data_IF_303603805405
#
_entry.id   IF_303603805405
#
_cell.length_a   1.000
_cell.length_b   1.000
_cell.length_c   1.000
_cell.angle_alpha   90.00
_cell.angle_beta   90.00
_cell.angle_gamma   90.00
#
_symmetry.space_group_name_H-M   'P 1'
#
loop_
_entity.id
_entity.type
_entity.pdbx_description
1 polymer ?
#
# COMPACT_ATOMS: atom_id res chain seq x y z
N UNK A 1 -1.11 -7.20 -9.87
CA UNK A 1 -1.59 -6.54 -10.71
C UNK A 1 -0.58 -5.23 -10.65
N UNK A 2 -0.36 -4.66 -11.78
CA UNK A 2 0.16 -3.62 -11.72
C UNK A 2 -0.22 -2.27 -11.67
N UNK A 3 -0.04 -0.89 -10.75
CA UNK A 3 -0.45 0.37 -10.86
C UNK A 3 0.72 0.88 -11.32
N UNK A 4 0.74 2.23 -11.74
CA UNK A 4 1.79 2.91 -11.90
C UNK A 4 1.07 4.20 -12.81
N UNK A 5 2.27 5.76 -12.49
CA UNK A 5 2.15 6.82 -12.82
C UNK A 5 2.80 6.62 -14.46
N UNK A 6 2.10 6.84 -15.25
CA UNK A 6 2.87 6.94 -17.09
C UNK A 6 3.24 8.28 -17.51
N UNK A 7 2.59 9.24 -16.34
CA UNK A 7 3.01 10.52 -17.13
C UNK A 7 3.63 11.39 -15.93
N UNK A 8 5.02 10.83 -15.88
CA UNK A 8 5.18 11.17 -14.73
C UNK A 8 6.78 12.26 -15.28
N UNK A 9 7.23 13.17 -14.88
CA UNK A 9 8.91 13.99 -15.62
C UNK A 9 9.65 13.05 -14.90
N UNK A 10 10.38 12.71 -16.50
CA UNK A 10 11.72 11.95 -16.44
C UNK A 10 12.79 12.54 -15.74
N UNK A 11 12.67 13.74 -16.19
CA UNK A 11 13.62 15.03 -15.34
C UNK A 11 13.59 15.39 -14.20
N UNK A 12 12.62 14.74 -13.51
CA UNK A 12 12.58 14.95 -12.09
C UNK A 12 13.59 14.38 -11.14
N UNK A 13 14.81 15.22 -10.57
CA UNK A 13 15.31 14.60 -9.56
C UNK A 13 14.96 13.48 -8.92
N UNK A 14 15.54 12.57 -9.18
CA UNK A 14 16.01 11.22 -8.18
C UNK A 14 17.01 10.91 -6.65
N UNK A 15 16.92 10.77 -6.21
CA UNK A 15 17.69 10.18 -5.20
C UNK A 15 17.66 8.80 -4.48
N UNK A 16 18.96 8.45 -5.60
CA UNK A 16 18.89 6.73 -4.32
C UNK A 16 19.33 6.77 -3.11
N UNK A 17 18.58 5.64 -2.52
CA UNK A 17 18.34 5.41 -1.02
C UNK A 17 19.46 4.16 -0.78
N UNK A 18 20.95 4.50 -0.75
CA UNK A 18 21.75 3.25 -0.49
C UNK A 18 21.95 2.85 1.18
N UNK A 19 21.42 1.75 1.70
CA UNK A 19 20.97 1.89 2.95
C UNK A 19 21.68 0.01 3.56
N UNK A 20 22.57 0.57 4.35
CA UNK A 20 22.93 -0.54 5.14
C UNK A 20 22.00 -1.70 5.94
N UNK A 21 22.47 -3.04 6.44
CA UNK A 21 21.91 -3.60 7.14
C UNK A 21 20.99 -3.57 8.12
N UNK A 22 19.65 -3.05 8.59
CA UNK A 22 19.39 -2.48 9.57
C UNK A 22 18.37 -0.64 9.89
N UNK A 23 19.21 0.00 8.30
CA UNK A 23 18.77 1.45 8.24
C UNK A 23 17.25 0.87 8.09
N UNK A 24 16.44 2.19 8.28
CA UNK A 24 15.03 2.23 8.02
C UNK A 24 14.90 3.75 7.14
N UNK A 25 14.03 3.45 6.28
CA UNK A 25 13.71 4.73 5.89
C UNK A 25 11.68 4.76 6.33
N UNK A 26 11.82 6.11 6.50
CA UNK A 26 10.37 6.96 6.42
C UNK A 26 9.91 7.79 5.57
N UNK A 27 9.02 7.53 4.79
CA UNK A 27 8.13 7.95 3.90
C UNK A 27 6.86 8.62 3.62
N UNK A 28 6.42 9.54 3.02
CA UNK A 28 4.75 9.89 3.01
C UNK A 28 4.60 9.15 1.94
N UNK A 29 3.17 8.51 1.97
CA UNK A 29 2.20 7.85 1.34
C UNK A 29 2.36 8.29 -0.18
N UNK A 30 2.66 9.47 -0.50
CA UNK A 30 2.29 10.29 -1.75
C UNK A 30 3.79 10.46 -2.12
N UNK A 31 4.75 10.17 -1.54
CA UNK A 31 5.97 10.51 -2.14
C UNK A 31 6.10 9.27 -3.69
N UNK A 32 6.35 9.87 -4.81
CA UNK A 32 6.46 9.03 -5.70
C UNK A 32 7.93 8.49 -5.57
N UNK A 33 7.83 6.93 -5.62
CA UNK A 33 9.33 5.65 -5.29
C UNK A 33 8.85 4.90 -6.30
N UNK A 34 10.05 3.97 -6.23
CA UNK A 34 10.42 2.94 -7.54
C UNK A 34 11.42 2.08 -6.63
N UNK A 35 11.55 0.62 -7.21
CA UNK A 35 13.04 -0.01 -6.68
C UNK A 35 13.44 0.42 -8.22
N UNK A 36 14.89 0.32 -7.84
CA UNK A 36 15.52 0.35 -9.41
C UNK A 36 15.89 -1.23 -10.02
N UNK A 37 16.16 -1.52 -11.18
CA UNK A 37 16.73 -2.73 -11.56
C UNK A 37 17.78 -3.46 -10.06
N UNK A 38 17.11 -4.61 -10.38
CA UNK A 38 18.55 -5.41 -9.29
C UNK A 38 19.72 -5.92 -10.66
N UNK A 39 20.78 -5.83 -10.84
CA UNK A 39 21.64 -6.08 -12.27
C UNK A 39 22.62 -7.48 -11.22
N UNK A 40 22.50 -7.79 -10.37
CA UNK A 40 23.08 -8.31 -9.69
C UNK A 40 22.47 -9.98 -10.13
N UNK A 41 22.92 -11.23 -9.43
CA UNK A 41 22.71 -12.85 -9.24
C UNK A 41 21.78 -12.65 -8.59
N UNK A 42 22.18 -11.86 -7.24
CA UNK A 42 21.71 -11.92 -5.60
C UNK A 42 20.25 -11.57 -5.30
N UNK A 43 19.45 -12.23 -4.62
CA UNK A 43 18.39 -11.10 -4.44
C UNK A 43 18.42 -10.66 -3.04
N UNK A 44 17.29 -9.28 -3.63
CA UNK A 44 17.36 -7.98 -2.43
C UNK A 44 16.49 -8.39 -1.33
N UNK A 45 16.54 -8.54 -0.24
CA UNK A 45 15.79 -8.33 0.78
C UNK A 45 14.71 -7.24 1.74
N UNK A 46 13.60 -7.04 1.75
CA UNK A 46 13.72 -5.52 2.41
C UNK A 46 12.08 -5.85 3.22
N UNK A 47 11.75 -5.27 4.55
CA UNK A 47 10.47 -5.73 5.01
C UNK A 47 10.26 -3.98 5.29
N UNK A 48 8.82 -4.16 4.57
CA UNK A 48 8.14 -2.74 5.13
C UNK A 48 6.50 -2.76 6.05
N UNK A 49 6.25 -1.68 6.50
CA UNK A 49 4.92 -1.67 7.18
C UNK A 49 4.21 -0.34 6.73
N UNK A 50 2.92 -0.24 6.72
CA UNK A 50 2.68 1.16 6.68
C UNK A 50 1.57 1.23 7.94
N UNK A 51 1.79 2.68 8.56
CA UNK A 51 1.42 2.65 9.35
C UNK A 51 0.36 3.94 9.73
N UNK A 52 -0.72 4.71 10.41
CA UNK A 52 -1.35 5.08 10.05
C UNK A 52 -2.14 5.50 11.87
N UNK A 53 -2.51 6.83 11.74
CA UNK A 53 -3.24 7.00 13.04
C UNK A 53 -4.51 6.50 13.19
N UNK A 54 -4.85 5.94 14.46
CA UNK A 54 -6.10 5.36 15.01
C UNK A 54 -7.42 6.38 14.65
N UNK A 55 -7.41 7.83 14.56
CA UNK A 55 -8.02 8.48 14.09
C UNK A 55 -8.28 8.47 12.53
N UNK A 56 -7.44 8.58 11.65
CA UNK A 56 -7.88 8.22 10.25
C UNK A 56 -8.98 7.91 10.20
N UNK A 57 -10.04 7.65 8.98
CA UNK A 57 -10.81 6.86 8.49
C UNK A 57 -10.91 6.79 6.81
N UNK A 58 -11.75 5.81 6.83
CA UNK A 58 -12.35 5.30 5.38
C UNK A 58 -12.59 6.26 4.39
N UNK A 59 -12.51 6.43 3.08
CA UNK A 59 -13.03 6.55 2.50
C UNK A 59 -13.89 6.05 1.13
N UNK A 60 -14.82 6.50 0.58
CA UNK A 60 -15.60 5.79 -0.49
C UNK A 60 -15.30 5.97 -1.83
N UNK A 61 -14.27 4.97 -2.19
CA UNK A 61 -13.20 5.35 -3.67
C UNK A 61 -14.02 5.51 -4.91
N UNK A 62 -15.70 5.20 -4.83
CA UNK A 62 -16.60 5.06 -6.36
C UNK A 62 -16.04 6.62 -6.98
N UNK A 63 -15.97 6.50 -8.26
CA UNK A 63 -15.84 8.08 -8.77
C UNK A 63 -14.35 8.26 -8.65
N UNK A 64 -13.55 7.86 -7.80
CA UNK A 64 -12.19 8.33 -7.96
C UNK A 64 -11.16 7.57 -8.58
N UNK A 65 -10.02 8.00 -8.55
CA UNK A 65 -9.08 7.06 -9.25
C UNK A 65 -8.85 5.88 -8.58
N UNK A 66 -9.46 5.92 -7.84
CA UNK A 66 -8.76 4.26 -6.37
C UNK A 66 -10.21 3.50 -6.92
N UNK A 67 -11.09 3.80 -8.03
CA UNK A 67 -12.08 3.00 -7.97
C UNK A 67 -11.57 1.28 -8.12
N UNK A 68 -10.71 1.77 -8.84
CA UNK A 68 -10.32 0.04 -9.39
C UNK A 68 -9.64 -0.90 -8.52
N UNK A 69 -9.06 0.12 -7.23
CA UNK A 69 -8.39 -0.85 -6.56
C UNK A 69 -9.19 -1.65 -5.71
N UNK A 70 -10.98 -0.96 -5.65
CA UNK A 70 -11.59 -1.65 -4.18
C UNK A 70 -12.46 -2.85 -5.33
N UNK A 71 -12.48 -2.83 -6.49
CA UNK A 71 -12.71 -4.02 -7.55
C UNK A 71 -11.70 -5.10 -7.53
N UNK A 72 -10.78 -4.81 -7.27
CA UNK A 72 -9.81 -5.73 -7.32
C UNK A 72 -9.94 -6.62 -6.09
N UNK A 73 -9.45 -5.48 -4.95
CA UNK A 73 -9.73 -6.12 -3.88
C UNK A 73 -10.72 -6.88 -3.22
N UNK A 74 -11.65 -6.77 -3.47
CA UNK A 74 -12.81 -7.54 -3.27
C UNK A 74 -13.24 -8.43 -4.09
N UNK A 75 -12.88 -8.71 -5.63
CA UNK A 75 -12.36 -9.40 -6.30
C UNK A 75 -11.50 -11.02 -5.72
N UNK A 76 -10.30 -10.16 -5.47
CA UNK A 76 -9.42 -11.42 -4.37
C UNK A 76 -9.62 -11.63 -3.26
N UNK A 77 -10.35 -10.84 -2.44
CA UNK A 77 -11.40 -11.16 -1.30
C UNK A 77 -12.17 -12.80 -1.63
N UNK A 78 -13.16 -12.41 -2.53
CA UNK A 78 -13.52 -13.38 -2.70
C UNK A 78 -13.36 -14.98 -3.03
N UNK A 79 -12.44 -15.14 -4.04
CA UNK A 79 -11.29 -15.99 -4.19
C UNK A 79 -10.88 -16.72 -3.33
N UNK A 80 -10.30 -16.20 -2.07
CA UNK A 80 -9.79 -16.25 -1.15
C UNK A 80 -10.76 -16.90 -0.23
N UNK A 81 -12.02 -16.62 0.41
CA UNK A 81 -12.74 -16.70 1.01
C UNK A 81 -14.35 -17.22 0.82
N UNK A 82 -14.43 -17.56 -0.50
CA UNK A 82 -15.46 -18.06 -1.03
C UNK A 82 -17.02 -17.47 -0.31
N UNK A 83 -16.35 -15.99 -0.44
CA UNK A 83 -17.70 -14.84 0.24
C UNK A 83 -18.14 -14.58 -1.02
N UNK A 84 -19.73 -15.27 -1.57
CA UNK A 84 -20.31 -14.04 -2.52
C UNK A 84 -21.40 -12.78 -1.42
N UNK A 85 -20.86 -12.22 -0.38
CA UNK A 85 -21.23 -11.43 0.12
C UNK A 85 -20.92 -10.08 -0.47
N UNK A 86 -21.69 -9.52 0.22
CA UNK A 86 -21.53 -7.99 -0.19
C UNK A 86 -20.37 -7.41 1.02
N UNK A 87 -19.10 -7.97 0.73
CA UNK A 87 -17.67 -7.23 1.62
C UNK A 87 -17.36 -5.79 1.01
N UNK A 88 -17.17 -5.19 1.72
CA UNK A 88 -17.25 -3.92 1.13
C UNK A 88 -15.06 -3.56 1.25
N UNK A 89 -14.81 -2.75 0.69
CA UNK A 89 -13.22 -2.09 0.82
C UNK A 89 -12.82 -2.07 2.58
N UNK A 90 -14.14 -1.20 2.51
CA UNK A 90 -13.93 -1.10 4.08
C UNK A 90 -13.59 -2.35 5.39
N UNK A 91 -14.10 -3.10 5.12
CA UNK A 91 -14.54 -4.53 6.04
C UNK A 91 -13.72 -5.16 6.03
N UNK A 92 -12.76 -5.22 4.48
CA UNK A 92 -11.38 -5.97 4.31
C UNK A 92 -10.28 -5.42 4.97
N UNK A 93 -10.07 -4.08 5.02
CA UNK A 93 -9.17 -3.35 5.34
C UNK A 93 -9.85 -3.05 6.95
N UNK A 94 -10.62 -3.41 7.49
CA UNK A 94 -10.71 -3.08 9.15
C UNK A 94 -10.82 -4.27 9.46
N UNK A 95 -11.01 -5.58 8.80
CA UNK A 95 -10.32 -7.14 9.59
C UNK A 95 -9.00 -7.28 9.52
N UNK A 96 -8.00 -6.62 8.39
CA UNK A 96 -6.82 -6.56 8.33
C UNK A 96 -5.65 -6.02 9.28
N UNK A 97 -6.51 -4.52 9.86
CA UNK A 97 -5.41 -3.63 10.54
C UNK A 97 -5.70 -4.13 12.05
N UNK A 98 -4.51 -3.60 12.76
CA UNK A 98 -3.98 -3.94 14.05
C UNK A 98 -3.67 -3.13 14.35
N UNK A 99 -4.03 -2.81 15.91
CA UNK A 99 -3.62 -2.12 16.63
C UNK A 99 -2.28 -1.99 17.46
N UNK A 100 -1.65 -1.58 16.99
CA UNK A 100 -0.17 -1.42 17.37
C UNK A 100 0.49 -1.35 18.95
N UNK A 101 -0.11 0.31 18.71
CA UNK A 101 0.29 1.10 20.43
C UNK A 101 -1.00 1.87 20.28
N UNK A 102 -1.33 2.45 22.18
CA UNK A 102 -2.54 3.66 22.24
C UNK A 102 -4.04 2.33 22.10
N UNK A 103 -5.13 3.90 21.49
CA UNK A 103 -6.01 2.87 21.69
C UNK A 103 -6.48 2.89 20.15
N UNK A 104 -7.77 1.61 20.08
CA UNK A 104 -8.39 1.66 18.78
C UNK A 104 -9.95 2.59 18.64
N UNK A 105 -9.01 3.51 17.90
CA UNK A 105 -10.02 4.83 17.48
C UNK A 105 -11.57 4.86 16.06
N UNK A 106 -11.03 4.73 15.17
CA UNK A 106 -11.65 4.86 13.94
C UNK A 106 -11.21 3.86 13.09
N UNK A 107 -9.64 3.69 12.51
CA UNK A 107 -9.44 2.43 12.05
C UNK A 107 -9.39 1.07 12.70
#
# INVERSE_FOLDING_TARGET
MYHGIQDYDENSARVHLVMEKGDTVFFHPLLIHRSGRNKTQGFRKAISCHFASSNCHYIDVKGTSQENIEKEVVEIAAKLHGTESNISLKDIWTFRSRLVKGERINL
#
